data_IF_210688505796
#
_entry.id   IF_210688505796
#
_cell.length_a   1.000
_cell.length_b   1.000
_cell.length_c   1.000
_cell.angle_alpha   90.00
_cell.angle_beta   90.00
_cell.angle_gamma   90.00
#
_symmetry.space_group_name_H-M   'P 1'
#
loop_
_entity.id
_entity.type
_entity.pdbx_description
1 polymer ?
#
# COMPACT_ATOMS: atom_id res chain seq x y z
N UNK A 1 3.95 -26.28 9.25
CA UNK A 1 5.03 -25.83 7.93
C UNK A 1 4.72 -27.51 7.29
N UNK A 2 3.92 -27.59 6.76
CA UNK A 2 4.01 -28.90 5.72
C UNK A 2 4.06 -28.93 3.98
N UNK A 3 4.58 -27.81 3.42
CA UNK A 3 4.56 -27.64 2.23
C UNK A 3 5.93 -27.36 1.45
N UNK A 4 6.76 -27.66 0.47
CA UNK A 4 7.53 -27.24 0.50
C UNK A 4 8.03 -26.18 -0.36
N UNK A 5 8.93 -24.97 0.25
CA UNK A 5 9.27 -23.36 -0.49
C UNK A 5 9.19 -23.74 -1.66
N UNK A 6 8.35 -23.17 -2.53
CA UNK A 6 8.06 -22.75 -3.84
C UNK A 6 9.32 -21.94 -4.23
N UNK A 7 10.17 -21.65 -4.09
CA UNK A 7 11.37 -20.46 -4.29
C UNK A 7 12.50 -21.33 -3.76
N UNK A 8 12.59 -22.43 -3.15
CA UNK A 8 13.65 -22.88 -2.26
C UNK A 8 15.01 -22.70 -3.60
N UNK A 9 14.95 -23.07 -5.22
CA UNK A 9 16.49 -22.60 -5.43
C UNK A 9 16.87 -21.70 -5.96
N UNK A 10 16.31 -20.28 -4.89
CA UNK A 10 16.47 -19.00 -4.99
C UNK A 10 16.76 -18.96 -3.48
N UNK A 11 17.41 -19.91 -3.00
CA UNK A 11 17.82 -19.55 -1.42
C UNK A 11 18.83 -21.25 -0.81
N UNK A 12 20.46 -20.73 -1.85
CA UNK A 12 21.02 -21.64 -1.38
C UNK A 12 21.50 -21.98 0.24
N UNK A 13 21.10 -23.02 0.68
CA UNK A 13 21.93 -23.09 2.03
C UNK A 13 20.81 -22.97 2.82
N UNK A 14 19.88 -23.42 2.71
CA UNK A 14 18.69 -23.91 3.50
C UNK A 14 17.75 -24.95 3.19
N UNK A 15 16.69 -25.79 3.69
CA UNK A 15 16.14 -26.62 3.34
C UNK A 15 14.86 -26.34 2.82
N UNK A 16 14.23 -27.22 1.82
CA UNK A 16 13.21 -27.11 1.47
C UNK A 16 11.71 -26.47 2.41
N UNK A 17 11.88 -26.85 3.68
CA UNK A 17 11.27 -26.65 4.79
C UNK A 17 11.35 -25.67 5.75
N UNK A 18 12.33 -24.90 5.25
CA UNK A 18 12.47 -24.01 5.75
C UNK A 18 11.45 -22.87 6.22
N UNK A 19 11.06 -22.55 7.13
CA UNK A 19 9.61 -21.76 7.26
C UNK A 19 10.61 -20.68 7.78
N UNK A 20 10.63 -19.51 7.10
CA UNK A 20 10.78 -18.22 7.58
C UNK A 20 12.69 -17.93 8.06
N UNK A 21 12.78 -18.56 6.95
CA UNK A 21 14.44 -18.90 7.12
C UNK A 21 14.86 -19.39 8.40
N UNK A 22 13.87 -20.38 9.24
CA UNK A 22 14.28 -20.84 10.27
C UNK A 22 14.15 -19.69 11.25
N UNK A 23 13.62 -18.40 11.12
CA UNK A 23 13.53 -17.32 12.16
C UNK A 23 11.78 -17.05 12.17
N UNK A 24 10.81 -17.29 12.92
CA UNK A 24 9.20 -17.31 12.34
C UNK A 24 8.80 -16.43 13.54
N UNK A 25 9.40 -16.02 14.50
CA UNK A 25 9.71 -14.50 15.02
C UNK A 25 9.30 -13.09 14.45
N UNK A 26 10.79 -13.28 13.59
CA UNK A 26 10.84 -11.90 13.05
C UNK A 26 10.08 -11.90 11.46
N UNK A 27 10.17 -12.79 11.11
CA UNK A 27 9.38 -13.24 9.82
C UNK A 27 7.79 -13.93 9.57
N UNK A 28 7.18 -13.48 8.95
CA UNK A 28 6.05 -14.37 8.52
C UNK A 28 5.67 -14.97 7.05
N UNK A 29 5.37 -16.10 6.46
CA UNK A 29 5.56 -16.23 5.64
C UNK A 29 3.71 -17.23 4.66
N UNK A 30 2.56 -16.32 5.01
CA UNK A 30 1.82 -17.08 4.55
C UNK A 30 1.60 -18.28 3.50
N UNK A 31 2.39 -18.24 2.56
CA UNK A 31 1.98 -18.72 0.95
C UNK A 31 3.09 -19.69 0.84
N UNK A 32 4.37 -19.54 1.81
CA UNK A 32 5.61 -20.29 1.56
C UNK A 32 6.75 -19.63 0.29
N UNK A 33 6.29 -18.47 -0.34
CA UNK A 33 6.97 -18.16 -1.31
C UNK A 33 8.03 -17.04 -0.73
N UNK A 34 8.11 -16.98 0.59
CA UNK A 34 8.72 -15.71 1.85
C UNK A 34 9.27 -14.60 1.13
N UNK A 35 8.36 -13.35 1.53
CA UNK A 35 8.63 -12.15 1.14
C UNK A 35 8.36 -11.15 2.31
N UNK A 36 9.09 -10.23 2.71
CA UNK A 36 8.77 -8.86 3.36
C UNK A 36 7.47 -8.31 2.89
N UNK A 37 6.08 -8.30 3.18
CA UNK A 37 5.32 -8.10 2.39
C UNK A 37 5.61 -6.60 1.76
N UNK A 38 5.18 -5.81 0.43
CA UNK A 38 5.23 -5.06 0.05
C UNK A 38 5.43 -3.77 0.82
N UNK A 39 4.26 -3.36 1.53
CA UNK A 39 3.77 -1.92 2.55
C UNK A 39 5.43 -2.07 3.50
N UNK A 40 5.41 -3.37 4.30
CA UNK A 40 6.52 -3.48 5.85
C UNK A 40 8.22 -2.98 4.90
N UNK A 41 8.18 -3.09 3.59
CA UNK A 41 9.15 -2.33 2.81
C UNK A 41 9.11 -1.64 2.59
N UNK A 42 8.33 -0.44 1.85
CA UNK A 42 7.79 0.94 1.61
C UNK A 42 7.91 1.27 3.07
N UNK A 43 7.64 1.01 4.04
CA UNK A 43 7.55 1.94 5.46
C UNK A 43 8.86 1.89 5.77
N UNK A 44 9.45 0.49 6.00
CA UNK A 44 10.80 0.47 5.97
C UNK A 44 12.03 1.36 5.46
N UNK A 45 11.59 1.48 4.13
CA UNK A 45 12.66 2.41 2.99
C UNK A 45 12.11 3.47 3.73
N UNK A 46 10.91 4.15 3.81
CA UNK A 46 10.80 5.89 4.05
C UNK A 46 11.15 5.80 5.39
N UNK A 47 11.00 5.76 6.00
CA UNK A 47 11.88 5.45 7.57
C UNK A 47 13.33 6.15 7.83
N UNK A 48 13.64 5.12 6.78
CA UNK A 48 16.05 5.21 6.20
C UNK A 48 15.65 6.20 5.84
N UNK A 49 14.56 6.81 4.58
CA UNK A 49 14.77 7.88 3.83
C UNK A 49 14.92 9.52 4.44
N UNK A 50 13.90 9.10 5.65
CA UNK A 50 13.59 10.18 6.58
C UNK A 50 14.66 10.15 8.06
N UNK A 51 15.45 9.64 7.80
CA UNK A 51 16.48 9.47 8.85
C UNK A 51 16.06 9.10 10.09
N UNK A 52 14.87 8.20 10.47
CA UNK A 52 14.51 7.99 11.87
C UNK A 52 14.29 6.45 12.02
N UNK A 53 14.68 5.88 13.59
CA UNK A 53 14.24 4.55 13.79
C UNK A 53 13.31 4.73 14.79
N UNK A 54 12.51 5.94 15.43
CA UNK A 54 12.02 5.62 16.14
C UNK A 54 10.63 4.92 16.12
N UNK A 55 10.43 4.05 16.88
CA UNK A 55 9.03 3.19 16.81
C UNK A 55 9.11 2.02 15.54
N UNK A 56 10.26 1.96 14.32
CA UNK A 56 10.39 1.44 13.83
C UNK A 56 9.82 -0.31 13.57
N UNK A 57 10.31 -0.75 14.77
CA UNK A 57 9.89 -2.28 15.05
C UNK A 57 8.27 -2.03 14.95
N UNK A 58 7.96 -1.46 16.11
CA UNK A 58 6.03 -1.64 15.90
C UNK A 58 5.19 -0.79 15.15
N UNK A 59 5.96 -0.11 14.25
CA UNK A 59 5.23 0.54 12.87
C UNK A 59 5.48 -0.52 11.94
N UNK A 60 6.77 -0.90 11.30
CA UNK A 60 6.65 -2.43 10.83
C UNK A 60 6.14 -3.11 11.06
N UNK A 61 5.50 -3.53 12.43
CA UNK A 61 4.47 -4.64 12.96
C UNK A 61 2.95 -3.99 12.78
N UNK A 62 3.23 -3.04 12.68
CA UNK A 62 1.16 -2.38 12.73
C UNK A 62 1.20 -2.63 11.15
N UNK A 63 2.03 -1.99 10.05
CA UNK A 63 1.87 -2.09 8.87
C UNK A 63 1.69 -3.55 8.22
N UNK A 64 2.34 -4.48 8.39
CA UNK A 64 2.58 -6.13 8.17
C UNK A 64 1.18 -6.45 8.72
N UNK A 65 1.64 -7.06 9.68
CA UNK A 65 1.21 -8.22 10.65
C UNK A 65 -0.33 -7.85 11.15
N UNK A 66 -0.26 -6.61 11.95
CA UNK A 66 -1.75 -6.15 12.24
C UNK A 66 -2.94 -5.89 11.14
N UNK A 67 -2.11 -5.38 10.00
CA UNK A 67 -3.15 -4.60 8.53
C UNK A 67 -3.52 -6.16 8.12
N UNK A 68 -2.45 -6.30 7.78
CA UNK A 68 -2.65 -7.37 6.59
C UNK A 68 -3.67 -8.65 7.42
N UNK A 69 -3.09 -9.16 8.82
CA UNK A 69 -3.79 -10.15 9.39
C UNK A 69 -5.22 -9.99 10.17
N UNK A 70 -4.50 -9.00 10.93
CA UNK A 70 -5.48 -9.21 12.14
C UNK A 70 -6.93 -8.26 11.56
N UNK A 71 -6.50 -6.69 10.97
CA UNK A 71 -7.62 -5.93 10.40
C UNK A 71 -7.72 -6.01 8.84
N UNK A 72 -7.84 -7.37 8.04
CA UNK A 72 -8.05 -7.97 6.99
C UNK A 72 -9.09 -7.10 6.46
N UNK A 73 -10.11 -7.59 7.31
CA UNK A 73 -11.76 -7.26 6.98
C UNK A 73 -12.10 -5.80 6.90
N UNK A 74 -11.41 -4.79 7.17
CA UNK A 74 -11.72 -3.64 7.90
C UNK A 74 -11.25 -2.56 6.49
N UNK A 75 -12.21 -2.50 5.52
CA UNK A 75 -12.45 -1.59 4.58
C UNK A 75 -11.45 0.12 4.72
N UNK A 76 -11.80 0.65 6.05
CA UNK A 76 -11.43 1.55 6.23
C UNK A 76 -9.88 1.76 6.43
N UNK A 77 -8.97 0.40 6.71
CA UNK A 77 -7.86 0.20 6.79
C UNK A 77 -7.35 -0.08 5.52
N UNK A 78 -7.61 -0.50 4.33
CA UNK A 78 -7.28 -0.87 2.92
C UNK A 78 -7.95 -0.27 2.08
N UNK A 79 -8.74 0.95 2.35
CA UNK A 79 -9.17 2.10 1.46
C UNK A 79 -9.83 1.25 0.42
N UNK A 80 -10.83 -0.31 0.62
CA UNK A 80 -11.40 -0.75 -0.18
C UNK A 80 -12.63 -0.28 -0.46
N UNK A 81 -13.57 -0.45 -1.08
CA UNK A 81 -15.11 -0.60 -1.74
C UNK A 81 -15.22 0.82 -1.76
N UNK A 82 -14.47 1.98 -1.54
CA UNK A 82 -14.78 3.25 -1.84
C UNK A 82 -14.82 3.89 -2.72
N UNK A 83 -16.14 4.17 -3.55
CA UNK A 83 -16.79 4.67 -4.77
C UNK A 83 -16.81 6.37 -4.22
N UNK A 84 -16.10 7.65 -5.58
CA UNK A 84 -16.14 8.48 -5.02
C UNK A 84 -15.21 9.56 -4.73
N UNK A 85 -14.68 10.30 -4.78
CA UNK A 85 -13.43 11.39 -4.67
C UNK A 85 -13.91 11.97 -3.28
N UNK A 86 -14.89 12.08 -2.89
CA UNK A 86 -15.16 13.01 -1.56
C UNK A 86 -15.16 11.60 -0.36
N UNK A 87 -15.74 9.94 -0.33
CA UNK A 87 -15.17 9.05 0.38
C UNK A 87 -14.12 8.95 0.38
N UNK A 88 -13.27 8.84 -0.41
CA UNK A 88 -12.16 8.41 -0.41
C UNK A 88 -10.88 9.60 -0.06
N UNK A 89 -11.28 10.89 -0.38
CA UNK A 89 -10.82 11.61 0.26
C UNK A 89 -10.56 11.96 1.87
N UNK A 90 -11.66 11.72 2.15
CA UNK A 90 -12.07 11.90 4.03
C UNK A 90 -11.47 10.76 4.18
N UNK A 91 -11.26 9.60 3.85
CA UNK A 91 -10.48 8.39 4.40
C UNK A 91 -8.89 8.67 4.36
N UNK A 92 -8.67 9.13 3.31
CA UNK A 92 -7.30 9.29 2.97
C UNK A 92 -6.50 10.49 4.32
N UNK A 93 -7.73 11.84 4.38
CA UNK A 93 -7.12 12.74 5.18
C UNK A 93 -7.01 12.31 6.70
N UNK A 94 -8.52 11.31 7.01
CA UNK A 94 -8.50 10.92 8.35
C UNK A 94 -7.01 9.90 8.38
N UNK A 95 -6.54 9.64 7.82
CA UNK A 95 -5.05 8.28 7.83
C UNK A 95 -3.83 9.56 8.18
N UNK A 96 -4.00 10.51 7.21
CA UNK A 96 -2.94 11.58 7.91
C UNK A 96 -2.95 12.12 8.70
N UNK A 97 -4.02 12.16 9.27
CA UNK A 97 -3.99 12.77 10.59
C UNK A 97 -4.26 12.01 11.85
N UNK A 98 -4.75 11.40 12.04
CA UNK A 98 -4.46 9.66 12.78
C UNK A 98 -2.84 9.34 12.79
N UNK A 99 -2.52 9.69 11.86
CA UNK A 99 -0.64 8.94 12.12
C UNK A 99 0.10 10.03 12.42
N UNK A 100 -0.13 11.16 12.41
CA UNK A 100 0.85 12.36 13.13
C UNK A 100 -0.15 12.83 14.24
N UNK A 101 -0.96 12.42 14.94
CA UNK A 101 -1.74 12.12 15.81
C UNK A 101 -0.76 11.03 16.70
N UNK A 102 -1.08 9.68 16.72
CA UNK A 102 -0.11 8.36 16.78
C UNK A 102 0.88 8.37 17.40
N UNK A 103 1.98 9.43 16.17
CA UNK A 103 3.26 9.64 16.31
C UNK A 103 3.76 10.68 17.09
N UNK A 104 2.99 11.91 17.63
CA UNK A 104 2.92 12.30 18.68
C UNK A 104 2.67 11.91 20.21
N UNK A 105 1.31 11.21 19.94
CA UNK A 105 1.33 9.83 21.14
C UNK A 105 2.08 8.64 21.49
N UNK A 106 3.13 8.31 20.74
CA UNK A 106 4.06 7.39 20.66
C UNK A 106 3.37 5.93 20.35
N UNK A 107 2.35 5.92 20.13
CA UNK A 107 1.71 4.66 19.60
C UNK A 107 1.84 4.28 17.84
N UNK A 108 3.01 4.41 18.00
CA UNK A 108 3.76 3.60 16.97
C UNK A 108 2.93 2.16 15.99
N UNK A 109 2.63 1.19 16.89
CA UNK A 109 1.76 0.58 15.87
C UNK A 109 1.11 1.17 15.43
N UNK A 110 -0.44 1.73 15.62
CA UNK A 110 -0.95 2.56 15.17
C UNK A 110 -0.88 3.35 14.39
N UNK A 111 0.31 3.87 13.68
CA UNK A 111 1.10 4.78 12.86
C UNK A 111 0.99 3.92 11.96
N UNK A 112 1.69 2.72 12.54
CA UNK A 112 2.12 1.51 11.21
C UNK A 112 1.01 1.16 10.57
N UNK A 113 0.15 1.27 10.96
CA UNK A 113 -1.88 0.97 10.39
C UNK A 113 -2.11 2.14 9.30
N UNK A 114 -1.70 3.05 9.95
CA UNK A 114 -2.30 4.35 9.16
C UNK A 114 -1.04 4.60 8.18
N UNK A 115 0.12 3.68 8.23
CA UNK A 115 0.93 3.67 6.55
C UNK A 115 0.66 2.70 6.02
N UNK A 116 -0.17 1.69 6.81
CA UNK A 116 -0.66 0.84 5.43
C UNK A 116 -1.24 1.54 4.84
N UNK A 117 -2.55 2.38 5.50
CA UNK A 117 -4.29 2.59 4.51
C UNK A 117 -3.67 3.54 3.49
N UNK A 118 -2.41 4.59 3.67
CA UNK A 118 -1.64 5.48 2.90
C UNK A 118 -1.03 4.99 1.52
N UNK A 119 -0.29 3.82 2.13
CA UNK A 119 0.31 2.88 1.13
C UNK A 119 -1.01 2.44 -0.11
N UNK A 120 -2.28 1.56 0.63
CA UNK A 120 -3.05 1.12 -0.16
C UNK A 120 -3.75 2.18 -0.87
N UNK A 121 -3.68 3.62 -0.59
CA UNK A 121 -4.29 4.73 -1.44
C UNK A 121 -3.84 4.22 -3.30
N UNK A 122 -2.42 3.96 -2.98
CA UNK A 122 -1.71 4.07 -4.26
C UNK A 122 -2.04 2.61 -5.17
N UNK A 123 -1.94 1.57 -4.07
CA UNK A 123 -2.37 0.54 -5.00
C UNK A 123 -3.60 -0.37 -5.22
N UNK A 124 -4.25 0.00 -4.59
CA UNK A 124 -6.22 -0.09 -4.54
C UNK A 124 -7.00 0.55 -5.15
N UNK A 125 -6.30 2.15 -5.72
CA UNK A 125 -7.16 3.07 -6.05
C UNK A 125 -6.86 2.89 -7.93
N UNK A 126 -7.49 3.54 -8.29
CA UNK A 126 -7.26 4.06 -10.14
C UNK A 126 -6.06 5.42 -9.81
N UNK A 127 -5.54 5.49 -9.15
CA UNK A 127 -4.74 7.25 -9.08
C UNK A 127 -3.94 7.01 -10.03
N UNK A 128 -2.92 6.08 -10.51
CA UNK A 128 -1.66 6.13 -11.37
C UNK A 128 -3.04 5.91 -12.99
N UNK A 129 -3.53 5.05 -12.75
CA UNK A 129 -4.20 4.93 -14.46
C UNK A 129 -4.71 6.65 -14.21
N UNK A 130 -4.87 7.67 -13.82
CA UNK A 130 -5.72 8.95 -13.56
C UNK A 130 -4.94 9.62 -13.76
N UNK A 131 -3.38 9.35 -13.37
CA UNK A 131 -2.48 10.24 -13.67
C UNK A 131 -2.10 9.87 -15.20
N UNK A 132 -1.65 9.09 -15.81
CA UNK A 132 -1.18 8.83 -17.11
C UNK A 132 -2.78 9.38 -17.65
N UNK A 133 -3.84 9.54 -17.47
CA UNK A 133 -4.76 9.54 -18.35
C UNK A 133 -4.66 11.51 -18.41
N UNK A 134 -4.12 11.60 -17.06
CA UNK A 134 -4.12 13.59 -17.02
C UNK A 134 -2.96 13.88 -18.28
N UNK A 135 -1.95 13.60 -18.10
CA UNK A 135 -0.62 13.26 -18.71
C UNK A 135 -0.59 12.84 -20.23
N UNK A 136 -1.96 12.76 -20.60
CA UNK A 136 -2.26 12.17 -21.96
C UNK A 136 -1.44 11.09 -22.41
N UNK A 137 -0.96 10.02 -21.54
CA UNK A 137 0.28 9.18 -22.12
C UNK A 137 1.38 9.16 -22.46
N UNK A 138 2.19 10.69 -22.38
CA UNK A 138 3.00 10.85 -22.46
C UNK A 138 3.95 11.57 -21.64
N UNK A 139 5.41 11.35 -21.96
CA UNK A 139 6.50 12.03 -21.12
C UNK A 139 6.01 11.23 -19.58
N UNK A 140 6.23 10.38 -18.89
CA UNK A 140 5.54 9.82 -17.95
C UNK A 140 6.82 9.59 -16.93
N UNK A 141 6.97 10.25 -16.08
CA UNK A 141 8.16 9.55 -14.93
C UNK A 141 7.26 9.87 -13.98
N UNK A 142 7.88 8.25 -12.92
CA UNK A 142 7.24 7.97 -11.78
C UNK A 142 8.04 9.13 -10.93
N UNK A 143 8.93 9.71 -11.22
CA UNK A 143 9.65 10.99 -10.05
C UNK A 143 8.57 11.92 -9.97
N UNK A 144 7.38 11.80 -10.71
CA UNK A 144 6.98 13.48 -11.41
C UNK A 144 5.41 13.34 -10.65
N UNK A 145 5.09 12.06 -10.20
CA UNK A 145 3.93 11.61 -9.80
C UNK A 145 3.94 12.18 -8.69
N UNK A 146 2.72 13.36 -8.79
CA UNK A 146 2.67 13.96 -7.49
C UNK A 146 1.51 13.15 -6.65
N UNK A 147 2.26 13.30 -5.26
CA UNK A 147 1.20 12.52 -3.95
C UNK A 147 -0.30 12.88 -3.92
N UNK A 148 -1.00 12.54 -2.98
CA UNK A 148 -2.83 13.05 -3.35
C UNK A 148 -2.82 14.15 -2.81
N UNK A 149 -1.90 14.50 -1.75
CA UNK A 149 -2.31 15.86 -0.99
C UNK A 149 -1.65 17.09 -2.23
N UNK A 150 -0.43 16.75 -2.91
CA UNK A 150 -0.14 17.69 -3.94
C UNK A 150 -1.00 17.25 -5.09
N UNK A 151 -1.77 16.07 -5.16
CA UNK A 151 -2.15 16.45 -7.05
C UNK A 151 -3.99 17.68 -6.77
N UNK A 152 -4.06 17.52 -5.88
CA UNK A 152 -5.45 18.55 -5.31
C UNK A 152 -5.08 19.63 -5.29
N UNK A 153 -3.90 20.43 -5.33
CA UNK A 153 -3.27 22.02 -5.66
C UNK A 153 -3.20 22.16 -7.70
N UNK A 154 -3.59 20.67 -8.56
CA UNK A 154 -3.07 20.89 -9.22
C UNK A 154 -4.55 20.68 -10.27
N UNK A 155 -5.15 22.33 -10.84
CA UNK A 155 -6.52 22.13 -11.06
C UNK A 155 -7.06 21.21 -11.81
N UNK A 156 -6.31 20.52 -13.33
CA UNK A 156 -6.79 20.19 -13.93
C UNK A 156 -6.77 18.63 -13.81
N UNK A 157 -5.99 18.30 -12.83
CA UNK A 157 -5.62 16.92 -12.17
C UNK A 157 -6.95 16.71 -10.73
N UNK A 158 -7.00 17.41 -10.27
CA UNK A 158 -8.13 17.54 -9.11
C UNK A 158 -9.39 17.00 -9.75
N UNK A 159 -9.64 17.96 -11.11
CA UNK A 159 -11.04 17.49 -11.47
C UNK A 159 -11.24 16.45 -12.07
N UNK A 160 -10.02 15.66 -12.90
CA UNK A 160 -10.13 14.44 -13.31
C UNK A 160 -10.24 13.26 -11.67
N UNK A 161 -9.56 13.52 -10.73
CA UNK A 161 -9.96 12.80 -9.63
C UNK A 161 -11.31 12.94 -8.91
N UNK A 162 -11.98 14.04 -9.21
CA UNK A 162 -13.07 14.45 -8.39
C UNK A 162 -14.04 13.65 -9.27
N UNK A 163 -14.01 13.67 -10.52
CA UNK A 163 -14.43 12.81 -11.14
C UNK A 163 -15.01 11.00 -11.52
N UNK A 164 -13.72 10.51 -11.20
CA UNK A 164 -13.10 9.20 -11.63
C UNK A 164 -12.37 8.75 -10.53
N UNK A 165 -12.01 9.33 -9.21
CA UNK A 165 -11.22 8.44 -8.47
C UNK A 165 -12.10 7.60 -8.06
N UNK A 166 -11.55 6.09 -7.59
CA UNK A 166 -12.19 4.90 -7.24
C UNK A 166 -11.30 3.81 -6.57
N UNK A 167 -11.63 3.43 -5.55
CA UNK A 167 -10.26 2.15 -5.55
C UNK A 167 -11.39 0.63 -5.77
N UNK A 168 -10.93 -0.22 -5.77
CA UNK A 168 -10.95 -1.66 -5.83
C UNK A 168 -12.54 -2.53 -5.37
N UNK A 169 -13.31 -2.93 -5.59
CA UNK A 169 -14.87 -3.59 -5.62
C UNK A 169 -14.09 -4.71 -4.86
N UNK A 170 -14.79 -5.23 -3.68
CA UNK A 170 -14.51 -6.44 -3.14
C UNK A 170 -16.24 -7.09 -3.19
N UNK A 171 -16.53 -8.20 -4.16
CA UNK A 171 -18.12 -8.35 -4.34
C UNK A 171 -18.30 -8.86 -2.39
N UNK A 172 -19.09 -8.06 -1.61
CA UNK A 172 -19.26 -7.99 -0.41
C UNK A 172 -20.67 -8.71 -0.36
N UNK A 173 -20.89 -9.73 -0.71
CA UNK A 173 -22.07 -10.69 -0.26
C UNK A 173 -22.24 -11.20 1.63
N UNK A 174 -22.96 -10.53 2.20
CA UNK A 174 -23.11 -10.47 3.25
C UNK A 174 -22.79 -11.34 4.01
N UNK A 175 -21.43 -11.68 4.99
CA UNK A 175 -20.78 -12.07 6.17
C UNK A 175 -19.65 -12.97 5.89
N UNK A 176 -19.31 -13.05 4.90
CA UNK A 176 -18.24 -14.47 4.49
C UNK A 176 -17.16 -13.75 3.62
N UNK A 177 -15.74 -12.86 4.10
CA UNK A 177 -15.17 -11.97 3.86
C UNK A 177 -14.08 -13.45 3.00
N UNK A 178 -14.08 -14.45 3.63
CA UNK A 178 -12.81 -15.50 2.89
C UNK A 178 -13.29 -15.72 1.55
N UNK A 179 -14.52 -16.13 1.58
CA UNK A 179 -15.11 -16.48 -0.13
C UNK A 179 -15.07 -15.42 -0.96
N UNK A 180 -15.26 -14.24 -0.67
CA UNK A 180 -15.58 -13.08 -1.39
C UNK A 180 -14.35 -12.73 -1.69
N UNK A 181 -13.46 -12.88 -0.94
CA UNK A 181 -11.61 -13.06 -1.54
C UNK A 181 -11.22 -13.71 -2.12
N UNK A 182 -12.06 -15.14 -1.71
CA UNK A 182 -11.50 -16.15 -3.06
C UNK A 182 -11.93 -15.87 -4.16
N UNK A 183 -13.29 -15.21 -4.61
CA UNK A 183 -13.85 -14.64 -5.53
C UNK A 183 -13.30 -13.77 -6.20
N UNK A 184 -12.88 -12.74 -5.64
CA UNK A 184 -12.13 -11.87 -5.95
C UNK A 184 -10.79 -12.47 -6.58
N UNK A 185 -9.98 -12.77 -6.04
CA UNK A 185 -8.66 -13.17 -6.81
C UNK A 185 -9.05 -13.94 -8.52
N UNK A 186 -10.16 -14.35 -8.53
CA UNK A 186 -10.29 -15.16 -9.92
C UNK A 186 -11.45 -14.11 -10.56
N UNK A 187 -11.89 -12.60 -10.45
CA UNK A 187 -12.58 -11.99 -10.91
C UNK A 187 -11.31 -11.32 -11.77
N UNK A 188 -12.32 -10.76 -12.91
CA UNK A 188 -11.84 -10.48 -13.90
C UNK A 188 -12.69 -9.21 -14.34
N UNK A 189 -13.54 -8.88 -13.51
CA UNK A 189 -14.28 -7.36 -13.43
C UNK A 189 -13.42 -6.49 -13.42
N UNK A 190 -12.74 -5.45 -14.14
CA UNK A 190 -12.54 -4.02 -14.13
C UNK A 190 -12.63 -3.46 -12.62
N UNK A 191 -13.36 -3.06 -12.05
CA UNK A 191 -13.68 -2.97 -10.93
C UNK A 191 -13.50 -3.61 -9.48
N UNK A 192 -13.16 -4.88 -9.75
CA UNK A 192 -12.68 -6.00 -8.78
C UNK A 192 -11.20 -5.03 -8.45
N UNK A 193 -11.16 -5.70 -6.99
CA UNK A 193 -9.95 -5.32 -6.09
C UNK A 193 -8.68 -5.80 -6.71
N UNK A 194 -9.02 -7.24 -7.15
CA UNK A 194 -7.89 -8.31 -8.02
C UNK A 194 -7.62 -7.56 -9.40
N UNK A 195 -7.95 -6.62 -10.12
CA UNK A 195 -8.44 -5.84 -11.40
C UNK A 195 -7.48 -4.90 -11.25
N UNK A 196 -7.48 -4.16 -9.99
CA UNK A 196 -6.87 -2.79 -9.79
C UNK A 196 -6.07 -2.64 -8.90
N UNK A 197 -5.61 -3.99 -8.29
CA UNK A 197 -4.37 -4.47 -6.95
C UNK A 197 -3.74 -4.06 -7.74
N UNK A 198 -2.11 -3.01 -7.24
CA UNK A 198 -0.91 -2.61 -7.77
C UNK A 198 0.52 -3.21 -6.29
N UNK A 199 0.03 -3.57 -5.61
CA UNK A 199 0.82 -4.43 -4.48
C UNK A 199 1.71 -5.04 -4.71
N UNK A 200 1.62 -5.62 -6.07
CA UNK A 200 2.77 -6.76 -6.59
C UNK A 200 2.98 -6.32 -8.11
N UNK A 201 4.09 -6.64 -7.93
CA UNK A 201 4.43 -6.64 -9.40
C UNK A 201 4.18 -7.70 -10.70
N UNK A 202 3.93 -8.57 -10.03
CA UNK A 202 3.02 -9.81 -10.65
C UNK A 202 1.43 -9.84 -10.60
N UNK A 203 1.04 -8.68 -10.24
CA UNK A 203 -0.43 -8.50 -10.42
C UNK A 203 -1.09 -8.24 -11.48
N UNK A 204 -2.00 -8.64 -12.00
CA UNK A 204 -2.68 -7.94 -13.28
C UNK A 204 -2.65 -6.63 -13.77
N UNK A 205 -2.97 -5.79 -12.94
CA UNK A 205 -2.56 -4.17 -13.20
C UNK A 205 -1.05 -3.82 -12.92
N UNK A 206 -0.21 -4.24 -11.44
CA UNK A 206 1.04 -4.00 -11.42
C UNK A 206 2.10 -4.77 -12.57
N UNK A 207 1.78 -5.65 -13.60
CA UNK A 207 2.90 -5.74 -15.01
C UNK A 207 2.20 -4.97 -15.86
N UNK A 208 1.80 -3.79 -15.80
CA UNK A 208 1.01 -3.32 -16.90
C UNK A 208 2.34 -2.00 -17.33
N UNK A 209 2.47 -1.71 -18.61
CA UNK A 209 3.51 -0.15 -18.59
C UNK A 209 2.82 0.94 -18.19
N UNK A 210 3.63 1.84 -17.62
CA UNK A 210 3.66 2.74 -16.80
C UNK A 210 4.62 4.01 -18.07
N UNK A 211 5.63 3.55 -18.28
CA UNK A 211 6.73 3.70 -19.20
C UNK A 211 7.67 2.87 -19.76
N UNK A 212 8.65 3.90 -20.79
CA UNK A 212 9.47 2.41 -21.19
C UNK A 212 10.28 1.92 -20.47
N UNK A 213 10.32 2.21 -19.04
CA UNK A 213 11.34 1.49 -17.96
C UNK A 213 10.69 0.83 -16.92
N UNK A 214 9.47 1.41 -16.38
CA UNK A 214 8.47 1.39 -15.22
C UNK A 214 7.27 0.84 -15.52
N UNK A 215 6.60 -0.23 -14.58
CA UNK A 215 5.41 -0.92 -14.79
C UNK A 215 4.31 0.12 -13.53
N UNK A 216 3.25 -0.21 -13.87
CA UNK A 216 2.12 0.19 -12.63
C UNK A 216 2.37 0.23 -11.28
N UNK A 217 3.01 -1.03 -10.78
CA UNK A 217 3.61 -1.46 -9.03
C UNK A 217 4.80 0.06 -9.47
N UNK A 218 5.60 0.21 -10.05
CA UNK A 218 6.62 0.69 -10.11
C UNK A 218 6.36 2.34 -9.37
N UNK A 219 5.41 2.92 -10.11
CA UNK A 219 4.48 4.36 -10.53
C UNK A 219 3.84 3.81 -9.10
N UNK A 220 2.91 3.24 -8.69
CA UNK A 220 2.30 3.35 -7.44
C UNK A 220 3.44 3.12 -6.00
N UNK A 221 4.29 2.15 -6.22
CA UNK A 221 5.08 2.35 -4.72
C UNK A 221 5.99 3.41 -4.63
N UNK A 222 6.17 4.03 -6.06
CA UNK A 222 7.18 4.82 -5.93
C UNK A 222 6.83 6.73 -5.30
N UNK A 223 5.26 6.46 -5.96
CA UNK A 223 4.22 7.40 -5.18
C UNK A 223 4.03 8.02 -3.76
N UNK A 224 3.81 6.50 -3.35
CA UNK A 224 3.55 5.76 -1.70
C UNK A 224 4.72 6.15 -0.93
N UNK A 225 5.80 5.60 -1.65
CA UNK A 225 6.88 6.16 -1.07
C UNK A 225 7.12 7.44 -0.53
N UNK A 226 6.68 8.07 -1.75
CA UNK A 226 7.22 9.59 -1.49
C UNK A 226 6.15 10.53 -0.38
N UNK A 227 4.92 9.94 -0.65
CA UNK A 227 3.56 10.41 0.28
C UNK A 227 3.96 9.80 1.86
N UNK A 228 4.10 8.59 2.25
CA UNK A 228 4.86 8.15 3.74
C UNK A 228 5.91 8.86 3.95
N UNK A 229 7.04 9.24 3.17
CA UNK A 229 8.18 9.66 3.48
C UNK A 229 7.92 11.18 4.68
N UNK A 230 6.65 12.11 3.28
CA UNK A 230 6.61 13.21 3.83
C UNK A 230 5.54 13.48 5.02
N UNK A 231 4.82 12.25 5.35
CA UNK A 231 3.98 12.12 6.15
C UNK A 231 4.83 11.89 7.45
N UNK A 232 6.27 11.17 7.05
CA UNK A 232 7.04 10.67 8.70
C UNK A 232 8.12 11.76 8.66
N UNK A 233 8.28 13.01 7.84
CA UNK A 233 9.27 14.18 7.94
C UNK A 233 8.41 15.01 8.60
N UNK A 234 6.86 15.39 8.15
CA UNK A 234 5.89 16.23 8.95
C UNK A 234 5.80 15.97 10.14
N UNK A 235 6.24 14.69 10.92
CA UNK A 235 6.20 13.61 12.34
C UNK A 235 7.31 14.35 13.06
N UNK A 236 8.18 14.73 12.38
CA UNK A 236 9.60 15.13 13.22
C UNK A 236 9.27 16.77 13.38
N UNK A 237 9.09 17.32 12.66
CA UNK A 237 8.58 18.93 12.40
C UNK A 237 7.94 19.15 13.65
N UNK A 238 6.91 18.81 14.08
CA UNK A 238 5.66 18.98 15.15
C UNK A 238 6.39 18.78 16.87
N UNK A 239 7.20 18.67 16.71
CA UNK A 239 7.98 17.82 17.98
C UNK A 239 9.06 18.68 18.09
N UNK A 240 9.58 19.75 17.16
CA UNK A 240 10.69 20.90 16.95
C UNK A 240 10.42 21.88 17.68
N UNK A 241 8.58 22.27 17.59
CA UNK A 241 8.13 23.64 17.96
C UNK A 241 7.47 23.74 19.81
N UNK A 242 7.49 22.24 20.08
CA UNK A 242 7.12 22.02 21.82
C UNK A 242 8.52 22.30 22.48
#
# INVERSE_FOLDING_TARGET
WMSCDPLQERKAGFTTYAYCENNPVKLFDPDGKFGIPTHVKLVSQALKTANTSKGKFRMLWGTGVVSDIFLISRSTVHLDNMVGYESLSNAYNNLQNSFQEHMGEGKYTKAGIDLHGIADFYSHSNYIDLYKKYKGYQDLDINQIPTFAEAQNIPEFAEILKSSLKTGEYGMEKGNFIQDAIRDKKSNDPKSHNMMNLDKPTSQNGKQVFNDKHSNFDAAYSVALKDITNAIEKSKESKQEE
#
